data_IF_292805044018
#
_entry.id   IF_292805044018
#
_cell.length_a   1.000
_cell.length_b   1.000
_cell.length_c   1.000
_cell.angle_alpha   90.00
_cell.angle_beta   90.00
_cell.angle_gamma   90.00
#
_symmetry.space_group_name_H-M   'P 1'
#
loop_
_entity.id
_entity.type
_entity.pdbx_description
1 polymer ?
#
# COMPACT_ATOMS: atom_id res chain seq x y z
N UNK A 1 -1.74 -7.40 -4.68
CA UNK A 1 -2.44 -8.22 -3.77
C UNK A 1 -2.08 -9.45 -5.26
N UNK A 2 -1.05 -10.46 -4.96
CA UNK A 2 -1.18 -11.37 -6.04
C UNK A 2 -1.31 -12.62 -5.28
N UNK A 3 -2.87 -12.87 -5.12
CA UNK A 3 -3.31 -13.52 -4.22
C UNK A 3 -3.57 -14.65 -5.43
N UNK A 4 -2.64 -15.60 -5.56
CA UNK A 4 -2.63 -16.48 -6.68
C UNK A 4 -3.27 -17.77 -7.13
N UNK A 5 -4.44 -16.87 -7.28
CA UNK A 5 -5.89 -17.74 -7.94
C UNK A 5 -6.65 -16.99 -8.88
N UNK A 6 -6.45 -17.31 -10.15
CA UNK A 6 -7.66 -16.88 -11.40
C UNK A 6 -7.61 -16.34 -12.22
N UNK A 7 -7.34 -16.40 -13.36
CA UNK A 7 -7.39 -16.24 -14.82
C UNK A 7 -6.39 -15.88 -15.58
N UNK A 8 -5.72 -16.94 -16.59
CA UNK A 8 -4.93 -17.16 -17.83
C UNK A 8 -5.37 -16.35 -18.87
N UNK A 9 -5.20 -15.08 -18.66
CA UNK A 9 -5.31 -14.18 -19.93
C UNK A 9 -4.98 -13.04 -19.52
N UNK A 10 -3.44 -12.38 -19.12
CA UNK A 10 -3.06 -10.96 -18.78
C UNK A 10 -1.47 -11.18 -18.71
N UNK A 11 -1.10 -12.02 -20.41
CA UNK A 11 0.29 -12.48 -20.66
C UNK A 11 0.77 -10.63 -21.41
N UNK A 12 1.42 -9.87 -20.45
CA UNK A 12 2.16 -8.87 -20.85
C UNK A 12 2.92 -7.63 -20.06
N UNK A 13 2.78 -8.07 -18.82
CA UNK A 13 3.01 -7.29 -17.76
C UNK A 13 4.12 -7.73 -16.66
N UNK A 14 4.52 -9.26 -16.90
CA UNK A 14 5.37 -9.69 -16.31
C UNK A 14 7.00 -10.02 -16.45
N UNK A 15 7.11 -8.93 -16.76
CA UNK A 15 9.18 -9.48 -17.33
C UNK A 15 9.80 -9.10 -15.63
N UNK A 16 9.56 -8.25 -14.89
CA UNK A 16 10.50 -7.76 -13.75
C UNK A 16 9.84 -8.19 -12.14
N UNK A 17 9.78 -8.94 -11.47
CA UNK A 17 8.35 -8.84 -10.71
C UNK A 17 8.65 -8.52 -9.26
N UNK A 18 9.11 -7.46 -8.68
CA UNK A 18 10.24 -6.94 -7.46
C UNK A 18 9.48 -4.91 -6.84
N UNK A 19 7.76 -5.24 -7.39
CA UNK A 19 7.26 -4.09 -6.42
C UNK A 19 6.12 -4.57 -6.45
N UNK A 20 5.28 -4.32 -5.81
CA UNK A 20 3.82 -4.88 -5.62
C UNK A 20 2.80 -3.52 -4.83
N UNK A 21 2.04 -3.03 -5.15
CA UNK A 21 0.78 -2.25 -4.40
C UNK A 21 -0.30 -3.33 -3.81
N UNK A 22 -0.59 -3.37 -2.27
CA UNK A 22 -1.26 -4.02 -1.64
C UNK A 22 -2.23 -2.94 -1.13
N UNK A 23 -3.19 -3.46 -0.76
CA UNK A 23 -4.63 -3.00 0.03
C UNK A 23 -4.48 -3.05 1.64
N UNK A 24 -4.28 -1.32 2.59
CA UNK A 24 -3.96 -2.32 3.82
C UNK A 24 -5.58 -1.65 4.42
N UNK A 25 -6.51 -1.85 5.45
CA UNK A 25 -7.26 -1.47 6.29
C UNK A 25 -6.69 -0.92 7.76
N UNK A 26 -7.24 0.23 7.55
CA UNK A 26 -7.13 1.29 8.50
C UNK A 26 -8.07 1.74 9.80
N UNK A 27 -7.91 0.82 10.83
CA UNK A 27 -9.34 1.27 11.60
C UNK A 27 -9.87 2.42 11.68
N UNK A 28 -11.36 2.75 12.31
CA UNK A 28 -11.52 3.94 13.19
C UNK A 28 -10.73 4.26 13.99
N UNK A 29 -10.50 5.81 13.91
CA UNK A 29 -9.63 5.81 15.67
C UNK A 29 -9.90 7.46 15.86
N UNK A 30 -9.55 7.75 16.96
CA UNK A 30 -9.56 9.62 17.27
C UNK A 30 -8.26 9.91 16.62
N UNK A 31 -8.31 11.05 16.15
CA UNK A 31 -7.41 11.97 15.77
C UNK A 31 -7.39 13.58 16.31
N UNK A 32 -6.40 14.08 15.64
CA UNK A 32 -6.65 15.40 16.35
C UNK A 32 -6.32 16.42 14.85
N UNK A 33 -7.08 17.78 14.38
CA UNK A 33 -7.01 18.60 13.49
C UNK A 33 -5.31 19.29 13.59
N UNK A 34 -4.62 19.44 12.87
CA UNK A 34 -3.23 20.01 13.23
C UNK A 34 -3.15 21.41 12.97
N UNK A 35 -4.54 21.82 12.74
CA UNK A 35 -4.43 23.03 12.77
C UNK A 35 -5.30 23.89 13.83
N UNK A 36 -6.09 23.22 14.32
CA UNK A 36 -6.97 23.09 16.00
C UNK A 36 -6.62 22.97 16.90
N UNK A 37 -5.86 21.67 16.81
CA UNK A 37 -5.58 20.61 17.54
C UNK A 37 -7.01 20.12 19.03
N UNK A 38 -8.09 20.41 17.99
CA UNK A 38 -9.22 19.39 18.64
C UNK A 38 -9.21 18.37 18.12
N UNK A 39 -10.22 17.18 19.13
CA UNK A 39 -10.31 15.71 18.56
C UNK A 39 -10.97 16.00 17.34
N UNK A 40 -10.85 15.04 16.71
CA UNK A 40 -11.66 14.24 15.63
C UNK A 40 -11.81 13.17 15.12
N UNK A 41 -12.51 12.53 14.93
CA UNK A 41 -12.73 11.15 14.50
C UNK A 41 -12.24 10.30 12.82
N UNK A 42 -11.51 9.78 12.51
CA UNK A 42 -11.18 9.35 11.62
C UNK A 42 -11.74 8.26 11.19
N UNK A 43 -12.47 7.82 10.03
CA UNK A 43 -13.39 7.09 9.56
C UNK A 43 -12.20 5.81 8.68
N UNK A 44 -12.65 4.37 9.41
CA UNK A 44 -11.95 3.81 8.68
C UNK A 44 -12.18 3.50 7.33
N UNK A 45 -10.54 3.44 6.70
CA UNK A 45 -9.77 3.44 5.50
C UNK A 45 -9.76 2.88 4.69
N UNK A 46 -9.43 2.44 3.58
CA UNK A 46 -8.92 1.44 2.53
C UNK A 46 -7.52 2.45 2.30
N UNK A 47 -5.92 2.18 2.40
CA UNK A 47 -5.38 2.71 1.77
C UNK A 47 -4.22 1.66 1.13
N UNK A 48 -3.51 2.43 0.34
CA UNK A 48 -3.05 1.45 -0.68
C UNK A 48 -1.26 1.70 0.47
N UNK A 49 -0.67 0.56 -0.30
CA UNK A 49 1.23 0.23 0.53
C UNK A 49 1.52 -0.20 -0.61
N UNK A 50 2.80 0.53 -0.78
CA UNK A 50 3.73 -0.10 -1.88
C UNK A 50 4.48 -0.43 -0.89
N UNK A 51 4.95 -1.50 -1.62
CA UNK A 51 6.47 -2.54 -1.39
C UNK A 51 7.15 -2.60 -2.26
N UNK A 52 8.33 -2.05 -2.17
CA UNK A 52 9.46 -1.69 -3.05
C UNK A 52 10.10 -3.41 -2.63
N UNK A 53 11.26 -3.73 -3.97
CA UNK A 53 11.67 -4.65 -3.95
C UNK A 53 12.94 -4.55 -3.43
N UNK A 54 13.87 -6.21 -3.36
CA UNK A 54 14.99 -5.25 -2.85
C UNK A 54 16.04 -5.15 -3.43
N UNK A 55 16.10 -4.98 -4.57
CA UNK A 55 16.95 -4.49 -6.18
C UNK A 55 16.90 -3.13 -5.99
N UNK A 56 15.46 -2.14 -5.94
CA UNK A 56 15.02 -0.77 -5.38
C UNK A 56 15.98 -0.16 -4.09
N UNK A 57 15.48 -0.96 -2.92
CA UNK A 57 16.18 -0.53 -1.66
C UNK A 57 17.68 -1.21 -1.32
N UNK A 58 18.05 -2.08 -2.20
CA UNK A 58 19.58 -1.42 -2.14
C UNK A 58 20.05 -0.43 -3.29
N UNK A 59 19.74 -0.05 -4.49
CA UNK A 59 20.16 0.94 -4.75
C UNK A 59 19.98 2.46 -4.31
N UNK A 60 18.68 2.59 -3.23
CA UNK A 60 18.58 3.68 -2.68
C UNK A 60 18.81 3.48 -1.46
N UNK A 61 19.21 2.64 -0.88
CA UNK A 61 19.96 2.65 0.52
C UNK A 61 21.32 3.99 0.82
N UNK A 62 21.27 4.63 1.41
CA UNK A 62 21.93 5.41 1.65
C UNK A 62 23.41 4.79 2.53
#
# INVERSE_FOLDING_TARGET
MCNRKRSFLLLLVAINPRSCFERRERSQREGRNLKTNEPMIIPATKVSVFSAGKLFKEKVAP
#
